data_IF_036391747625
#
_entry.id   IF_036391747625
#
_cell.length_a   1.000
_cell.length_b   1.000
_cell.length_c   1.000
_cell.angle_alpha   90.00
_cell.angle_beta   90.00
_cell.angle_gamma   90.00
#
_symmetry.space_group_name_H-M   'P 1'
#
loop_
_entity.id
_entity.type
_entity.pdbx_description
1 polymer ?
#
# COMPACT_ATOMS: atom_id res chain seq x y z
N UNK A 1 -4.32 11.40 3.96
CA UNK A 1 -3.34 10.80 3.69
C UNK A 1 -2.40 10.72 2.28
N UNK A 2 -1.22 11.10 1.88
CA UNK A 2 -0.25 10.73 1.00
C UNK A 2 0.30 9.45 1.51
N UNK A 3 -0.02 8.92 0.14
CA UNK A 3 0.86 7.31 0.67
C UNK A 3 2.49 8.06 -0.43
N UNK A 4 2.85 6.90 0.80
CA UNK A 4 4.55 7.35 0.70
C UNK A 4 5.17 6.52 -0.42
N UNK A 5 6.39 7.45 -1.27
CA UNK A 5 6.70 6.43 -2.51
C UNK A 5 7.55 5.52 -1.98
N UNK A 6 7.45 3.95 -2.02
CA UNK A 6 8.20 2.92 -1.80
C UNK A 6 7.71 2.24 -0.92
N UNK A 7 6.89 2.52 -0.33
CA UNK A 7 5.98 1.70 1.10
C UNK A 7 5.62 0.60 0.11
N UNK A 8 6.23 -0.71 0.85
CA UNK A 8 5.63 -1.98 0.35
C UNK A 8 4.34 -2.41 1.62
N UNK A 9 3.21 -2.75 1.16
CA UNK A 9 2.03 -3.58 1.60
C UNK A 9 2.29 -4.99 1.60
N UNK A 10 1.71 -5.67 2.71
CA UNK A 10 1.40 -7.22 2.25
C UNK A 10 -0.23 -7.43 1.81
N UNK A 11 0.15 -8.30 0.88
CA UNK A 11 -1.81 -8.31 0.26
C UNK A 11 -1.67 -9.69 1.40
N UNK A 12 -3.05 -9.57 1.92
CA UNK A 12 -3.77 -10.67 2.94
C UNK A 12 -4.09 -11.56 1.74
N UNK A 13 -3.93 -13.25 2.11
CA UNK A 13 -4.07 -14.20 1.02
C UNK A 13 -5.23 -14.59 0.56
N UNK A 14 -6.06 -13.77 0.54
CA UNK A 14 -7.57 -13.78 -0.17
C UNK A 14 -7.91 -13.35 -1.15
N UNK A 15 -6.83 -12.37 -1.69
CA UNK A 15 -7.34 -12.21 -3.07
C UNK A 15 -6.29 -12.30 -4.37
N UNK A 16 -6.02 -13.66 -4.53
CA UNK A 16 -5.61 -13.95 -5.89
C UNK A 16 -5.79 -13.60 -7.44
N UNK A 17 -7.33 -13.44 -7.28
CA UNK A 17 -7.34 -12.48 -8.51
C UNK A 17 -7.34 -11.20 -8.58
N UNK A 18 -7.21 -10.62 -7.93
CA UNK A 18 -7.53 -9.38 -7.74
C UNK A 18 -5.70 -8.51 -8.42
N UNK A 19 -4.52 -9.59 -7.47
CA UNK A 19 -3.16 -9.10 -7.80
C UNK A 19 -2.18 -9.86 -8.10
N UNK A 20 -3.08 -11.05 -9.32
CA UNK A 20 -2.46 -11.84 -9.71
C UNK A 20 -1.56 -12.66 -8.74
N UNK A 21 -2.01 -13.25 -7.94
CA UNK A 21 -1.83 -14.29 -6.82
C UNK A 21 -0.43 -13.17 -5.98
N UNK A 22 -0.01 -12.14 -5.96
CA UNK A 22 1.27 -11.72 -5.78
C UNK A 22 0.74 -11.21 -4.39
N UNK A 23 1.86 -11.31 -3.31
CA UNK A 23 2.20 -11.35 -1.82
C UNK A 23 2.17 -10.20 -1.26
N UNK A 24 2.82 -8.88 -2.37
CA UNK A 24 3.11 -7.99 -1.78
C UNK A 24 3.15 -6.69 -3.03
N UNK A 25 2.78 -5.37 -2.60
CA UNK A 25 2.40 -4.69 -3.47
C UNK A 25 3.44 -3.01 -2.57
N UNK A 26 3.94 -2.98 -3.69
CA UNK A 26 5.01 -1.59 -3.61
C UNK A 26 4.26 -0.01 -4.29
N UNK A 27 4.49 0.59 -3.94
CA UNK A 27 4.11 2.11 -4.35
C UNK A 27 5.15 2.27 -4.93
N UNK A 28 4.96 2.63 -6.61
CA UNK A 28 6.17 3.47 -6.57
C UNK A 28 5.79 4.51 -7.22
N UNK A 29 4.81 5.35 -7.43
CA UNK A 29 4.63 6.34 -7.80
C UNK A 29 3.54 7.01 -7.20
N UNK A 30 3.29 8.28 -7.05
CA UNK A 30 1.70 8.58 -6.52
C UNK A 30 1.58 9.99 -8.07
N UNK A 31 0.67 10.09 -8.99
CA UNK A 31 0.11 11.14 -10.00
C UNK A 31 -1.26 11.74 -9.26
N UNK A 32 -1.74 12.83 -8.37
CA UNK A 32 -2.26 13.17 -7.74
C UNK A 32 -3.20 12.25 -7.21
N UNK A 33 -4.51 11.29 -7.87
CA UNK A 33 -5.42 10.86 -7.23
C UNK A 33 -4.86 9.42 -7.74
N UNK A 34 -4.03 8.78 -8.30
CA UNK A 34 -3.73 8.01 -9.08
C UNK A 34 -2.62 7.40 -8.01
N UNK A 35 -2.50 6.21 -7.41
CA UNK A 35 -1.51 5.62 -7.34
C UNK A 35 -0.97 4.45 -8.23
N UNK A 36 0.83 4.64 -8.65
CA UNK A 36 1.08 3.74 -9.31
C UNK A 36 1.85 2.29 -8.80
N UNK A 37 1.51 1.40 -8.84
CA UNK A 37 2.15 0.51 -7.67
C UNK A 37 2.50 -1.04 -8.63
N UNK A 38 3.85 -1.61 -8.00
CA UNK A 38 4.40 -3.05 -8.52
C UNK A 38 3.76 -4.43 -7.50
N UNK A 39 3.74 -4.99 -7.65
CA UNK A 39 3.39 -6.64 -7.58
C UNK A 39 4.72 -7.31 -7.06
N UNK A 40 5.00 -7.87 -5.78
CA UNK A 40 6.19 -9.07 -5.44
C UNK A 40 6.45 -9.22 -6.72
N UNK A 41 7.63 -9.87 -6.70
CA UNK A 41 8.25 -11.08 -7.41
C UNK A 41 7.90 -10.78 -8.75
N UNK A 42 8.39 -9.45 -9.34
CA UNK A 42 7.75 -8.87 -10.87
C UNK A 42 6.74 -9.28 -11.40
N UNK A 43 5.43 -10.11 -10.49
CA UNK A 43 4.31 -10.53 -11.44
C UNK A 43 3.51 -9.15 -11.79
N UNK A 44 3.81 -8.28 -11.66
CA UNK A 44 2.84 -6.93 -12.77
C UNK A 44 3.51 -6.14 -12.33
N UNK A 45 2.84 -4.89 -12.71
CA UNK A 45 2.28 -3.34 -12.34
C UNK A 45 1.00 -2.82 -12.61
N UNK A 46 0.35 -2.05 -11.86
CA UNK A 46 -0.66 -1.05 -12.30
C UNK A 46 -0.72 -0.51 -11.34
N UNK A 47 -1.92 0.56 -11.84
CA UNK A 47 -2.51 1.67 -11.15
C UNK A 47 -4.04 1.85 -10.71
N UNK A 48 -3.72 2.47 -9.50
CA UNK A 48 -5.42 2.25 -9.14
C UNK A 48 -5.63 3.95 -7.85
N UNK A 49 -6.74 4.35 -8.35
CA UNK A 49 -7.00 5.31 -7.43
C UNK A 49 -6.83 5.06 -5.78
N UNK A 50 -6.41 6.58 -5.74
CA UNK A 50 -5.78 6.74 -4.05
C UNK A 50 -6.55 6.34 -3.42
N UNK A 51 -7.75 6.51 -3.29
CA UNK A 51 -9.25 6.05 -2.80
C UNK A 51 -9.72 4.66 -2.58
N UNK A 52 -9.66 3.93 -3.93
CA UNK A 52 -9.34 2.77 -3.65
C UNK A 52 -8.36 1.98 -2.95
N UNK A 53 -6.84 2.42 -2.57
CA UNK A 53 -5.68 1.98 -1.80
C UNK A 53 -6.07 1.73 -0.64
N UNK A 54 -7.02 3.05 -0.15
CA UNK A 54 -7.61 3.28 0.94
C UNK A 54 -8.77 2.43 1.58
N UNK A 55 -9.51 2.21 0.56
CA UNK A 55 -10.72 0.98 0.49
C UNK A 55 -10.24 -0.59 0.59
N UNK A 56 -8.87 -0.48 0.20
CA UNK A 56 -8.38 -1.71 0.52
C UNK A 56 -7.73 -2.02 2.33
N UNK A 57 -7.30 -0.98 2.21
CA UNK A 57 -6.27 -1.12 3.60
C UNK A 57 -7.29 -1.22 4.91
N UNK A 58 -8.54 -0.40 4.46
CA UNK A 58 -9.91 -0.21 5.66
C UNK A 58 -10.88 -1.78 5.61
N UNK A 59 -10.39 -2.58 4.90
CA UNK A 59 -11.33 -3.80 4.51
C UNK A 59 -10.16 -5.12 4.99
N UNK A 60 -8.74 -4.72 5.60
CA UNK A 60 -7.65 -5.54 5.75
C UNK A 60 -7.40 -6.36 5.01
N UNK A 61 -7.73 -5.94 3.50
CA UNK A 61 -7.00 -6.80 2.45
C UNK A 61 -5.61 -6.47 2.11
N UNK A 62 -4.99 -4.98 2.67
CA UNK A 62 -3.91 -4.96 2.51
C UNK A 62 -3.40 -4.43 3.70
N UNK A 63 -2.32 -5.15 4.29
CA UNK A 63 -1.54 -4.91 5.76
C UNK A 63 -0.54 -4.00 5.56
N UNK A 64 -0.31 -2.69 6.20
CA UNK A 64 1.05 -2.25 5.91
C UNK A 64 2.23 -3.09 6.54
N UNK A 65 3.47 -3.28 5.60
CA UNK A 65 4.37 -4.16 6.18
C UNK A 65 5.31 -2.74 7.25
N UNK A 66 5.01 -3.08 8.63
CA UNK A 66 5.37 -2.03 9.90
C UNK A 66 6.79 -1.95 9.72
N UNK A 67 7.73 -2.71 8.92
CA UNK A 67 9.36 -2.58 8.97
C UNK A 67 9.51 -1.00 8.21
N UNK A 68 8.40 -0.53 7.09
CA UNK A 68 8.80 0.60 6.45
C UNK A 68 8.28 1.92 7.10
N UNK A 69 7.57 1.55 8.73
CA UNK A 69 6.68 2.83 8.95
C UNK A 69 7.82 3.75 9.93
N UNK A 70 8.59 2.71 10.25
CA UNK A 70 9.33 3.60 11.72
C UNK A 70 10.06 4.56 11.55
N UNK A 71 10.05 5.34 10.26
CA UNK A 71 10.70 6.25 10.49
C UNK A 71 9.81 7.74 9.97
N UNK A 72 8.23 7.57 10.22
CA UNK A 72 7.49 8.98 10.23
C UNK A 72 6.22 8.52 11.27
N UNK A 73 6.66 8.18 12.36
CA UNK A 73 5.64 8.28 13.83
C UNK A 73 6.26 8.82 14.72
N UNK A 74 6.91 9.97 14.33
CA UNK A 74 7.35 11.22 15.59
C UNK A 74 6.55 12.82 14.93
N UNK A 75 5.11 12.85 15.01
CA UNK A 75 4.35 13.81 15.35
C UNK A 75 3.23 14.01 15.11
N UNK A 76 2.24 12.60 16.06
CA UNK A 76 1.34 13.46 16.50
C UNK A 76 0.45 12.41 17.67
N UNK A 77 1.59 12.74 19.06
CA UNK A 77 0.40 12.40 20.68
C UNK A 77 1.29 13.71 21.29
N UNK A 78 0.66 15.24 20.70
CA UNK A 78 0.13 15.92 21.84
C UNK A 78 -0.65 15.88 22.84
N UNK A 79 -0.28 15.06 24.02
CA UNK A 79 -1.05 14.83 25.19
C UNK A 79 -0.65 16.38 25.65
N UNK A 80 -2.26 16.28 26.11
CA UNK A 80 -2.57 17.55 27.05
C UNK A 80 -3.01 17.12 28.16
#
# INVERSE_FOLDING_TARGET
MTFELGTEYKIAHVMPGVFNSADTLTIVRQSGDIVQFTLGNGKGRGAMPVDHLKYLLNKNELTVNKRSLLNHDDTNEKIG
#
